data_IF_504293809295
#
_entry.id   IF_504293809295
#
_cell.length_a   1.000
_cell.length_b   1.000
_cell.length_c   1.000
_cell.angle_alpha   90.00
_cell.angle_beta   90.00
_cell.angle_gamma   90.00
#
_symmetry.space_group_name_H-M   'P 1'
#
loop_
_entity.id
_entity.type
_entity.pdbx_description
1 polymer ?
#
# COMPACT_ATOMS: atom_id res chain seq x y z
N UNK A 1 -2.28 -11.14 7.88
CA UNK A 1 -1.59 -10.57 8.84
C UNK A 1 -1.98 -9.65 9.89
N UNK A 2 -3.43 -9.28 10.31
CA UNK A 2 -3.75 -8.23 10.78
C UNK A 2 -3.54 -8.64 12.21
N UNK A 3 -3.73 -7.54 13.42
CA UNK A 3 -3.34 -7.37 14.62
C UNK A 3 -2.65 -7.99 15.28
N UNK A 4 -1.04 -7.51 14.54
CA UNK A 4 0.00 -7.88 14.98
C UNK A 4 1.01 -6.75 15.75
N UNK A 5 2.18 -6.75 16.32
CA UNK A 5 2.87 -5.86 16.51
C UNK A 5 3.99 -5.66 15.59
N UNK A 6 3.66 -5.80 14.00
CA UNK A 6 4.71 -5.04 13.60
C UNK A 6 4.73 -3.93 13.24
N UNK A 7 6.19 -3.60 12.95
CA UNK A 7 7.35 -2.18 12.86
C UNK A 7 7.84 -2.22 11.61
N UNK A 8 7.97 -1.14 10.93
CA UNK A 8 9.07 -0.75 9.87
C UNK A 8 10.02 -1.49 10.14
N UNK A 9 11.53 -1.14 11.12
CA UNK A 9 11.97 -2.11 11.72
C UNK A 9 11.96 -3.21 11.94
N UNK A 10 10.70 -4.11 12.26
CA UNK A 10 11.01 -5.64 12.13
C UNK A 10 10.87 -6.16 10.88
N UNK A 11 10.40 -5.43 10.23
CA UNK A 11 10.47 -6.01 8.60
C UNK A 11 11.24 -5.35 7.49
N UNK A 12 11.81 -6.82 7.29
CA UNK A 12 12.67 -7.00 6.02
C UNK A 12 12.82 -5.74 4.76
N UNK A 13 13.37 -5.14 4.34
CA UNK A 13 12.73 -4.62 2.59
C UNK A 13 12.15 -5.60 1.57
N UNK A 14 11.33 -5.73 0.75
CA UNK A 14 10.74 -6.43 -0.16
C UNK A 14 10.05 -7.85 0.39
N UNK A 15 10.00 -7.78 1.82
CA UNK A 15 9.13 -8.97 2.42
C UNK A 15 7.75 -9.31 1.82
N UNK A 16 7.09 -8.28 1.35
CA UNK A 16 5.70 -8.06 0.68
C UNK A 16 5.96 -7.91 -0.63
N UNK A 17 7.29 -8.25 -1.62
CA UNK A 17 7.24 -8.00 -2.70
C UNK A 17 7.50 -9.38 -3.45
N UNK A 18 5.80 -10.03 -3.04
CA UNK A 18 5.34 -11.69 -3.44
C UNK A 18 4.81 -11.32 -4.72
N UNK A 19 5.07 -11.76 -5.76
CA UNK A 19 4.17 -12.28 -7.41
C UNK A 19 3.37 -13.14 -6.97
N UNK A 20 2.31 -12.83 -7.32
CA UNK A 20 1.15 -13.88 -6.98
C UNK A 20 0.69 -13.76 -6.05
N UNK A 21 0.77 -13.00 -4.68
CA UNK A 21 -0.35 -12.58 -4.06
C UNK A 21 -1.30 -12.12 -4.30
N UNK A 22 -2.27 -11.98 -4.36
CA UNK A 22 -3.68 -11.78 -4.61
C UNK A 22 -4.25 -10.23 -3.57
N UNK A 23 -4.01 -10.85 -2.09
CA UNK A 23 -4.90 -9.73 -1.30
C UNK A 23 -3.63 -10.11 -0.11
N UNK A 24 -3.19 -8.81 0.65
CA UNK A 24 -2.38 -8.36 1.84
C UNK A 24 -3.23 -7.62 2.57
N UNK A 25 -3.56 -8.33 4.18
CA UNK A 25 -3.97 -7.81 5.52
C UNK A 25 -2.55 -7.45 6.34
N UNK A 26 -2.41 -6.43 6.60
CA UNK A 26 -1.49 -5.99 7.42
C UNK A 26 -2.24 -4.62 8.27
N UNK A 27 -3.90 -4.59 8.72
CA UNK A 27 -4.21 -3.68 9.45
C UNK A 27 -4.09 -4.13 10.69
N UNK A 28 -4.04 -3.45 11.69
CA UNK A 28 -3.98 -3.41 13.40
C UNK A 28 -2.58 -3.76 13.60
N UNK A 29 -1.47 -2.94 13.05
CA UNK A 29 -0.13 -3.14 13.33
C UNK A 29 0.64 -1.37 13.37
N UNK A 30 1.76 -1.32 13.65
CA UNK A 30 2.24 -0.37 14.24
C UNK A 30 3.14 0.14 13.04
N UNK A 31 2.89 0.04 12.08
CA UNK A 31 3.33 0.16 10.66
C UNK A 31 3.65 2.12 10.50
N UNK A 32 4.56 2.45 10.38
CA UNK A 32 4.84 4.08 10.02
C UNK A 32 4.91 4.61 8.32
N UNK A 33 5.08 3.44 7.35
CA UNK A 33 5.36 3.61 6.04
C UNK A 33 4.43 2.20 5.29
N UNK A 34 4.18 2.68 3.91
CA UNK A 34 3.49 1.36 2.98
C UNK A 34 4.78 0.90 2.84
N UNK A 35 4.72 -0.43 3.31
CA UNK A 35 5.42 -1.28 2.88
C UNK A 35 5.94 -1.40 0.95
N UNK A 36 7.17 -1.76 0.12
CA UNK A 36 6.74 -2.25 -0.92
C UNK A 36 6.34 -3.57 -1.08
N UNK A 37 5.02 -3.20 -2.73
CA UNK A 37 4.03 -4.73 -2.40
C UNK A 37 4.60 -5.07 -3.91
N UNK A 38 3.95 -6.13 -4.58
CA UNK A 38 4.05 -6.65 -5.70
C UNK A 38 3.23 -5.50 -6.65
N UNK A 39 3.65 -5.70 -7.98
CA UNK A 39 2.15 -4.28 -8.63
C UNK A 39 1.42 -5.83 -9.17
N UNK A 40 1.85 -6.94 -8.69
CA UNK A 40 0.21 -8.23 -9.31
C UNK A 40 -0.35 -7.93 -7.98
N UNK A 41 -0.86 -7.57 -6.67
CA UNK A 41 -1.43 -7.39 -5.71
C UNK A 41 -2.94 -6.62 -6.00
N UNK A 42 -3.71 -7.17 -6.01
CA UNK A 42 -5.03 -6.87 -6.21
C UNK A 42 -5.79 -5.63 -4.85
N UNK A 43 -5.61 -6.37 -3.61
CA UNK A 43 -6.55 -5.86 -2.02
C UNK A 43 -5.17 -5.81 -1.38
N UNK A 44 -5.09 -4.36 -0.57
CA UNK A 44 -4.01 -4.25 0.40
C UNK A 44 -5.08 -3.35 1.29
N UNK A 45 -4.85 -3.96 2.75
CA UNK A 45 -5.29 -3.81 4.00
C UNK A 45 -4.23 -2.93 4.94
N UNK A 46 -3.84 -1.73 4.98
CA UNK A 46 -3.35 -1.13 6.02
C UNK A 46 -4.13 -0.46 6.88
N UNK A 47 -5.51 -0.32 7.16
CA UNK A 47 -6.18 0.80 8.16
C UNK A 47 -5.25 0.30 9.90
N UNK A 48 -5.69 1.35 10.30
CA UNK A 48 -5.39 1.58 11.87
C UNK A 48 -3.81 1.05 11.95
N UNK A 49 -2.71 1.71 11.04
CA UNK A 49 -1.76 1.66 11.56
C UNK A 49 -1.10 3.14 12.02
N UNK A 50 -0.05 3.49 11.59
CA UNK A 50 1.09 5.00 12.18
C UNK A 50 1.26 5.49 10.86
N UNK A 51 0.60 5.35 9.77
CA UNK A 51 1.43 5.89 8.43
C UNK A 51 1.57 6.95 8.61
N UNK A 52 1.88 8.07 8.05
CA UNK A 52 2.14 9.49 8.06
C UNK A 52 2.68 10.14 6.41
N UNK A 53 2.65 9.15 5.71
CA UNK A 53 3.03 9.51 4.31
C UNK A 53 2.76 8.71 3.57
N UNK A 54 1.89 9.26 2.03
CA UNK A 54 1.78 7.89 0.89
C UNK A 54 2.91 8.39 0.38
N UNK A 55 3.93 6.84 -0.29
CA UNK A 55 4.68 6.16 -1.06
C UNK A 55 4.11 5.97 -2.21
N UNK A 56 4.35 6.60 -3.53
CA UNK A 56 3.45 6.01 -4.69
C UNK A 56 4.92 4.98 -5.05
N UNK A 57 6.16 5.25 -4.43
CA UNK A 57 6.90 4.08 -4.98
C UNK A 57 6.90 2.74 -4.46
N UNK A 58 5.68 2.38 -3.22
CA UNK A 58 5.11 1.01 -2.55
C UNK A 58 4.89 0.90 -3.55
N UNK A 59 4.28 1.34 -4.71
CA UNK A 59 2.83 0.19 -5.79
C UNK A 59 3.72 0.67 -7.16
N UNK A 60 4.72 1.13 -7.32
CA UNK A 60 5.53 1.11 -8.90
C UNK A 60 6.36 1.49 -8.40
N UNK A 61 7.39 0.76 -8.90
CA UNK A 61 8.62 1.46 -9.23
C UNK A 61 9.12 2.38 -10.60
N UNK A 62 8.65 1.24 -11.66
CA UNK A 62 8.88 2.24 -12.61
C UNK A 62 7.18 2.81 -13.75
N UNK A 63 6.98 3.61 -13.88
CA UNK A 63 5.39 4.02 -14.68
C UNK A 63 5.27 3.96 -16.22
N UNK A 64 4.82 3.01 -16.65
CA UNK A 64 4.70 3.06 -17.86
C UNK A 64 3.31 2.87 -18.74
N UNK A 65 2.98 2.15 -20.11
CA UNK A 65 1.89 1.72 -20.29
C UNK A 65 2.12 0.53 -20.07
N UNK A 66 2.64 -0.49 -19.76
CA UNK A 66 2.31 -2.16 -19.34
C UNK A 66 2.75 -2.09 -18.06
N UNK A 67 3.72 -1.09 -17.25
CA UNK A 67 4.56 -1.15 -15.87
C UNK A 67 3.10 -0.20 -15.05
N UNK A 68 2.19 -0.47 -14.39
CA UNK A 68 1.49 -0.27 -13.25
C UNK A 68 0.79 -0.87 -12.54
N UNK A 69 0.39 -0.84 -11.01
CA UNK A 69 -0.31 -1.64 -9.94
C UNK A 69 -1.82 -2.27 -10.46
N UNK A 70 -1.95 -3.47 -10.10
CA UNK A 70 -3.36 -4.51 -9.93
C UNK A 70 -3.88 -4.20 -9.19
N UNK A 71 -3.66 -3.05 -8.43
CA UNK A 71 -4.46 -2.64 -6.85
C UNK A 71 -5.81 -2.16 -7.13
N UNK A 72 -6.80 -2.79 -6.76
CA UNK A 72 -8.07 -2.53 -6.52
C UNK A 72 -8.43 -1.59 -5.71
N UNK A 73 -8.17 -2.13 -4.42
CA UNK A 73 -8.27 -1.88 -2.93
C UNK A 73 -7.56 -1.46 -2.35
N UNK A 74 -7.56 -0.45 -1.57
CA UNK A 74 -6.50 0.30 -1.18
C UNK A 74 -7.18 0.48 0.43
N UNK A 75 -6.72 0.10 1.39
CA UNK A 75 -7.33 1.00 2.53
C UNK A 75 -6.60 1.26 3.70
N UNK A 76 -6.50 2.63 4.05
CA UNK A 76 -5.36 3.45 4.97
C UNK A 76 -6.55 4.15 5.98
N UNK A 77 -7.78 3.98 6.23
CA UNK A 77 -8.71 4.55 7.23
C UNK A 77 -7.84 4.26 8.48
N UNK A 78 -7.39 5.57 9.51
CA UNK A 78 -7.12 5.30 11.10
C UNK A 78 -5.54 5.27 10.71
N UNK A 79 -4.93 6.09 9.70
CA UNK A 79 -3.61 6.33 9.90
C UNK A 79 -3.39 7.85 10.14
N UNK A 80 -2.40 8.02 9.73
CA UNK A 80 -2.22 9.62 10.15
C UNK A 80 -1.99 10.44 8.72
N UNK A 81 -2.51 9.83 7.95
CA UNK A 81 -2.52 10.35 6.28
C UNK A 81 -3.94 10.91 6.08
N UNK A 82 -4.28 11.83 5.21
CA UNK A 82 -5.43 12.30 4.51
C UNK A 82 -5.68 12.31 3.51
N UNK A 83 -6.53 12.44 2.58
CA UNK A 83 -6.71 12.35 1.16
C UNK A 83 -6.04 13.19 0.17
N UNK A 84 -5.87 14.65 1.02
CA UNK A 84 -4.88 15.83 0.56
C UNK A 84 -3.41 15.30 0.20
N UNK A 85 -2.85 13.81 0.82
CA UNK A 85 -1.60 13.54 0.83
C UNK A 85 -1.51 12.87 -0.21
N UNK A 86 -2.88 12.29 -0.65
CA UNK A 86 -2.38 11.55 -1.67
C UNK A 86 -2.17 12.21 -3.31
N UNK A 87 -1.24 12.03 -3.88
CA UNK A 87 -0.56 13.10 -5.12
C UNK A 87 -1.58 12.62 -6.22
N UNK A 88 -1.90 13.25 -7.36
CA UNK A 88 -2.78 13.24 -8.56
C UNK A 88 -2.53 12.67 -9.24
N UNK A 89 -0.85 12.19 -9.04
CA UNK A 89 -0.03 11.23 -10.12
C UNK A 89 -0.17 9.62 -9.91
N UNK A 90 -0.94 9.46 -8.71
CA UNK A 90 -1.10 8.17 -7.99
C UNK A 90 -1.98 7.34 -9.17
N UNK A 91 -3.03 8.28 -9.98
CA UNK A 91 -3.90 7.89 -10.73
C UNK A 91 -3.11 6.97 -12.08
N UNK A 92 -1.80 7.40 -12.15
CA UNK A 92 -0.57 6.76 -13.27
C UNK A 92 -0.43 5.43 -13.20
N UNK A 93 -0.21 5.25 -11.46
CA UNK A 93 0.11 3.84 -10.72
C UNK A 93 -0.93 2.97 -10.95
N UNK A 94 -1.69 3.75 -9.88
CA UNK A 94 -2.90 2.92 -9.02
C UNK A 94 -4.39 2.53 -10.18
N UNK A 95 -3.83 2.35 -11.30
CA UNK A 95 -5.10 2.71 -12.89
C UNK A 95 -6.52 2.03 -12.56
N UNK A 96 -6.50 0.86 -11.55
CA UNK A 96 -7.58 -0.06 -11.02
C UNK A 96 -7.69 0.17 -9.93
N UNK A 97 -7.52 0.66 -8.96
CA UNK A 97 -7.89 0.84 -8.25
C UNK A 97 -9.70 1.99 -7.70
N UNK A 98 -10.08 1.28 -7.19
CA UNK A 98 -11.74 1.52 -7.56
C UNK A 98 -11.71 2.58 -6.03
N UNK A 99 -11.43 1.98 -4.95
CA UNK A 99 -11.18 3.02 -3.70
C UNK A 99 -9.80 3.09 -2.79
N UNK A 100 -9.62 4.23 -2.41
CA UNK A 100 -8.75 4.77 -1.64
C UNK A 100 -9.35 5.34 -0.78
N UNK A 101 -9.21 4.42 0.36
CA UNK A 101 -9.86 4.85 1.64
C UNK A 101 -8.90 5.52 2.52
N UNK A 102 -8.81 6.42 2.85
CA UNK A 102 -8.19 7.19 3.74
C UNK A 102 -8.68 7.75 4.75
#
# INVERSE_FOLDING_TARGET
>A
MAHNQLTDNGIPPNTFNVSGLVELDLSFNQLERIPPVSQTLEHLYLQANHIKEFTLGSFCDVVDVMNFSKLRTLRLEGNEISIGDVPSESALCLRLANTIDV
#
